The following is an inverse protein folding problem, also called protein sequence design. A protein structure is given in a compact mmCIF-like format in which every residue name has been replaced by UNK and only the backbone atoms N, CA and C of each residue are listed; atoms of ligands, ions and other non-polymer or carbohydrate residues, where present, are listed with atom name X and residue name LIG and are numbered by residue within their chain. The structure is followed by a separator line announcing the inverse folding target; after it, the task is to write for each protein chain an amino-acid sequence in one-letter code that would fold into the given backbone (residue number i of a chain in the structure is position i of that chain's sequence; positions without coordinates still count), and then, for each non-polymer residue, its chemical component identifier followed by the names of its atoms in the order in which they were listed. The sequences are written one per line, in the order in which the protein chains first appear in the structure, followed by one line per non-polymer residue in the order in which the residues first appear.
data_IF_679014640774
#
_entry.id   IF_679014640774
#
_cell.length_a   1.000
_cell.length_b   1.000
_cell.length_c   1.000
_cell.angle_alpha   90.00
_cell.angle_beta   90.00
_cell.angle_gamma   90.00
#
_symmetry.space_group_name_H-M   'P 1'
#
loop_
_entity.id
_entity.type
_entity.pdbx_description
1 polymer ?
#
# COMPACT_ATOMS: atom_id res chain seq x y z
N UNK A 1 9.98 19.68 12.60
CA UNK A 1 10.41 20.93 13.29
C UNK A 1 9.51 20.79 14.67
N UNK A 2 8.49 19.75 15.17
CA UNK A 2 8.69 19.81 16.86
C UNK A 2 9.95 19.42 17.65
N UNK A 3 10.76 17.94 16.78
CA UNK A 3 11.69 18.01 17.21
C UNK A 3 13.18 19.24 17.77
N UNK A 4 12.80 19.79 16.62
CA UNK A 4 14.08 21.07 16.10
C UNK A 4 13.57 22.48 17.19
N UNK A 5 12.32 22.76 17.15
CA UNK A 5 11.90 24.14 17.79
C UNK A 5 11.84 24.06 20.09
N UNK A 6 11.80 22.19 19.78
CA UNK A 6 11.92 22.13 21.59
C UNK A 6 11.85 21.18 22.19
N UNK A 7 12.86 20.13 21.10
CA UNK A 7 13.80 19.30 22.10
C UNK A 7 15.31 19.54 21.70
N UNK A 8 15.76 19.44 20.68
CA UNK A 8 16.92 19.53 20.31
C UNK A 8 17.36 19.44 18.89
N UNK A 9 18.30 20.52 18.86
CA UNK A 9 19.24 20.70 17.44
C UNK A 9 19.13 19.30 16.85
N UNK A 10 18.55 19.62 14.82
CA UNK A 10 18.30 18.72 14.24
C UNK A 10 19.77 17.84 14.13
N UNK A 11 19.63 16.61 14.36
CA UNK A 11 21.32 15.57 14.35
C UNK A 11 22.10 15.46 12.68
N UNK A 12 23.19 15.41 12.53
CA UNK A 12 23.15 15.20 11.48
C UNK A 12 23.11 14.00 10.38
N UNK A 13 22.65 13.27 11.57
CA UNK A 13 22.09 12.24 10.16
C UNK A 13 20.87 11.53 10.46
N UNK A 14 20.14 10.56 9.92
CA UNK A 14 18.53 10.40 10.02
C UNK A 14 18.69 8.92 11.01
N UNK A 15 19.63 8.49 11.00
CA UNK A 15 19.94 7.41 12.21
C UNK A 15 19.96 8.14 13.59
N UNK A 16 20.82 8.49 13.80
CA UNK A 16 20.82 9.74 15.33
C UNK A 16 19.24 10.54 15.64
N UNK A 17 18.80 10.87 14.39
CA UNK A 17 17.56 11.63 14.24
C UNK A 17 16.40 10.58 15.07
N UNK A 18 16.24 9.28 14.93
CA UNK A 18 15.51 8.32 14.96
C UNK A 18 15.82 7.83 15.88
N UNK A 19 17.07 7.66 16.41
CA UNK A 19 17.60 6.91 17.64
C UNK A 19 16.95 7.90 18.85
N UNK A 20 17.42 9.40 18.69
CA UNK A 20 16.91 10.52 19.66
C UNK A 20 15.48 10.66 19.64
N UNK A 21 14.52 10.50 18.62
CA UNK A 21 13.11 10.79 18.38
C UNK A 21 12.42 9.40 19.63
N UNK A 22 12.82 8.18 19.47
CA UNK A 22 12.16 7.09 20.11
C UNK A 22 13.05 7.43 21.77
N UNK A 23 13.82 7.91 21.79
CA UNK A 23 14.35 8.10 23.69
C UNK A 23 13.27 9.26 23.98
N UNK A 24 12.53 9.62 23.19
CA UNK A 24 11.63 11.04 23.82
C UNK A 24 10.39 10.87 23.76
N UNK A 25 9.87 9.51 22.87
CA UNK A 25 8.37 9.18 22.48
C UNK A 25 8.92 7.73 22.48
N UNK A 26 8.34 6.89 23.06
CA UNK A 26 7.85 5.31 23.84
C UNK A 26 7.58 4.85 22.67
N UNK A 27 6.40 5.74 22.14
CA UNK A 27 5.57 5.05 20.74
C UNK A 27 5.37 6.65 19.86
N UNK A 28 5.27 6.30 18.67
CA UNK A 28 4.48 7.48 17.77
C UNK A 28 3.43 6.69 17.14
N UNK A 29 2.18 7.03 17.02
CA UNK A 29 1.30 6.86 16.10
C UNK A 29 0.76 7.61 14.93
N UNK A 30 1.23 7.19 13.67
CA UNK A 30 0.64 7.93 12.70
C UNK A 30 -0.48 6.88 11.61
N UNK A 31 -1.74 8.62 12.17
CA UNK A 31 -2.36 7.72 11.77
C UNK A 31 -3.11 7.36 10.11
N UNK A 32 -2.61 8.04 9.53
CA UNK A 32 -2.19 8.14 7.91
C UNK A 32 -1.78 6.87 7.78
N UNK A 33 -0.43 6.09 8.20
CA UNK A 33 0.07 4.97 7.95
C UNK A 33 -0.84 4.05 8.65
N UNK A 34 -1.26 4.25 9.59
CA UNK A 34 -2.28 2.89 10.37
C UNK A 34 -3.35 2.52 9.34
N UNK A 35 -3.50 3.82 8.61
CA UNK A 35 -4.86 3.60 7.91
C UNK A 35 -4.66 2.68 6.20
N UNK A 36 -3.69 3.51 5.79
CA UNK A 36 -2.76 2.95 4.23
C UNK A 36 -2.52 1.55 4.69
N UNK A 37 -1.99 0.90 5.99
CA UNK A 37 -1.15 -0.26 5.60
C UNK A 37 -2.90 -1.78 6.03
N UNK A 38 -4.21 -0.59 6.77
CA UNK A 38 -5.20 -1.71 7.02
C UNK A 38 -5.96 -1.64 6.32
N UNK A 39 -5.72 -0.89 5.11
CA UNK A 39 -6.96 -1.27 4.49
C UNK A 39 -6.96 -2.56 3.34
N UNK A 40 -5.74 -2.73 3.36
CA UNK A 40 -5.59 -4.18 2.62
C UNK A 40 -5.84 -5.33 3.12
N UNK A 41 -6.30 -5.25 4.43
CA UNK A 41 -6.14 -6.47 5.37
C UNK A 41 -7.79 -6.39 5.90
N UNK A 42 -8.13 -5.33 6.65
CA UNK A 42 -9.17 -5.17 7.05
C UNK A 42 -10.37 -4.58 6.50
N UNK A 43 -11.17 -5.73 6.47
CA UNK A 43 -12.70 -5.26 5.93
C UNK A 43 -13.38 -4.36 5.44
N UNK A 44 -13.34 -3.81 6.64
CA UNK A 44 -14.04 -2.54 6.78
C UNK A 44 -12.98 -1.56 6.31
N UNK A 45 -12.01 -0.94 6.11
CA UNK A 45 -10.84 -0.34 5.88
C UNK A 45 -10.99 -0.78 4.46
N UNK A 46 -11.35 -1.44 3.66
CA UNK A 46 -11.40 -2.03 2.19
C UNK A 46 -11.31 -0.84 1.04
N UNK A 47 -12.85 -0.29 1.62
CA UNK A 47 -13.44 1.04 0.34
C UNK A 47 -12.74 2.21 0.82
N UNK A 48 -11.71 2.80 1.62
CA UNK A 48 -10.99 3.87 1.86
C UNK A 48 -10.52 4.48 0.73
N UNK A 49 -10.60 5.19 0.38
CA UNK A 49 -10.25 5.87 -1.36
C UNK A 49 -8.96 7.13 -0.84
N UNK A 50 -9.36 7.47 0.34
CA UNK A 50 -8.31 8.51 1.18
C UNK A 50 -7.82 8.61 1.97
N UNK A 51 -6.93 9.41 2.43
CA UNK A 51 -6.15 9.51 3.77
C UNK A 51 -5.98 11.05 4.16
N UNK A 52 -6.43 11.78 3.40
CA UNK A 52 -6.88 13.22 4.18
C UNK A 52 -7.16 12.93 5.55
N UNK A 53 -7.01 14.15 6.44
CA UNK A 53 -7.43 14.26 7.89
C UNK A 53 -9.29 14.07 7.99
N UNK A 54 -9.35 15.01 6.90
CA UNK A 54 -10.78 15.38 7.39
C UNK A 54 -11.55 14.42 6.03
N UNK A 55 -11.80 13.46 4.66
CA UNK A 55 -11.73 12.39 4.15
C UNK A 55 -11.88 11.19 4.96
N UNK A 56 -10.78 11.17 5.69
CA UNK A 56 -10.41 9.67 6.55
C UNK A 56 -11.32 9.76 7.91
N UNK A 57 -11.61 10.63 8.53
CA UNK A 57 -12.51 11.14 9.47
C UNK A 57 -14.24 10.78 9.39
N UNK A 58 -14.56 11.31 8.09
CA UNK A 58 -15.61 11.86 7.18
C UNK A 58 -15.95 10.11 7.23
N UNK A 59 -15.25 9.20 6.55
CA UNK A 59 -15.04 7.64 6.46
C UNK A 59 -15.08 7.00 7.56
N UNK A 60 -14.22 7.19 8.44
CA UNK A 60 -14.76 6.01 9.87
C UNK A 60 -15.94 6.83 10.46
N UNK A 61 -16.77 8.37 10.32
CA UNK A 61 -17.89 8.23 11.33
C UNK A 61 -18.74 7.30 10.63
N UNK A 62 -18.84 7.60 9.48
CA UNK A 62 -19.76 6.87 8.07
C UNK A 62 -19.90 4.96 8.76
N UNK A 63 -18.90 4.40 9.48
CA UNK A 63 -18.50 3.35 9.81
C UNK A 63 -19.01 2.97 11.36
N UNK A 64 -19.59 4.29 12.26
CA UNK A 64 -19.96 4.00 12.98
C UNK A 64 -21.09 3.15 13.47
N UNK A 65 -22.17 2.80 12.76
CA UNK A 65 -23.11 1.56 12.61
C UNK A 65 -22.75 0.22 12.72
N UNK A 66 -21.51 0.14 11.40
CA UNK A 66 -21.28 -1.05 11.23
C UNK A 66 -20.62 -1.73 12.13
N UNK A 67 -19.51 -1.16 12.94
CA UNK A 67 -18.93 -1.90 14.70
C UNK A 67 -18.92 -1.28 15.67
N UNK A 68 -20.08 -1.03 15.28
CA UNK A 68 -20.17 -0.03 17.13
C UNK A 68 -18.83 0.53 17.82
N UNK A 69 -18.84 2.49 16.96
CA UNK A 69 -17.62 2.92 17.14
C UNK A 69 -18.01 3.56 18.35
N UNK A 70 -16.79 3.90 19.44
CA UNK A 70 -16.81 4.51 20.52
C UNK A 70 -17.58 5.64 20.57
N UNK A 71 -18.96 6.08 21.09
CA UNK A 71 -19.19 7.41 21.08
C UNK A 71 -17.90 8.59 21.77
N UNK A 72 -17.49 9.08 20.93
CA UNK A 72 -16.60 10.19 21.56
C UNK A 72 -17.17 11.92 21.88
N UNK A 73 -17.81 12.15 22.49
CA UNK A 73 -18.64 13.27 22.62
C UNK A 73 -18.09 14.74 21.88
N UNK A 74 -18.63 15.13 21.13
CA UNK A 74 -17.75 16.27 20.11
C UNK A 74 -17.74 17.14 20.96
N UNK A 75 -17.13 17.57 22.21
CA UNK A 75 -17.05 19.01 22.95
C UNK A 75 -16.66 20.22 22.06
N UNK A 76 -16.58 19.79 20.76
CA UNK A 76 -16.21 21.08 19.96
C UNK A 76 -17.12 21.32 18.48
N UNK A 77 -17.85 22.04 18.71
CA UNK A 77 -19.20 22.00 17.79
C UNK A 77 -18.87 22.68 16.48
N UNK A 78 -17.56 23.14 16.19
CA UNK A 78 -17.17 23.93 14.61
C UNK A 78 -16.05 22.74 13.79
N UNK A 79 -16.80 22.74 12.87
CA UNK A 79 -15.76 22.07 11.58
C UNK A 79 -14.57 23.33 11.44
N UNK A 80 -13.89 23.61 12.34
CA UNK A 80 -12.57 24.00 12.19
C UNK A 80 -11.31 23.66 11.76
N UNK A 81 -11.54 22.78 10.74
CA UNK A 81 -9.94 22.60 10.10
C UNK A 81 -8.97 23.44 9.71
N UNK A 82 -7.54 22.68 10.09
CA UNK A 82 -6.64 24.04 9.89
C UNK A 82 -6.25 24.64 11.22
N UNK A 83 -7.17 24.16 12.29
CA UNK A 83 -6.82 24.94 13.69
C UNK A 83 -6.03 23.34 13.91
N UNK A 84 -4.89 23.74 14.57
CA UNK A 84 -3.74 22.71 15.14
C UNK A 84 -4.11 22.21 16.15
N UNK A 85 -5.15 22.54 17.02
CA UNK A 85 -6.11 22.17 18.43
C UNK A 85 -6.74 21.39 17.44
N UNK A 86 -7.73 22.01 16.72
CA UNK A 86 -8.92 20.95 15.90
C UNK A 86 -8.28 19.98 15.37
N UNK A 87 -7.57 19.61 15.00
CA UNK A 87 -6.51 18.77 13.77
C UNK A 87 -5.99 17.84 15.19
N UNK A 88 -5.52 17.97 15.58
CA UNK A 88 -4.66 17.44 16.61
C UNK A 88 -6.45 16.24 17.37
N UNK A 89 -7.17 16.96 17.66
CA UNK A 89 -8.50 16.81 18.17
C UNK A 89 -9.40 15.57 17.26
N UNK A 90 -9.03 15.83 16.63
CA UNK A 90 -9.37 15.36 14.98
C UNK A 90 -8.65 13.57 14.74
N UNK A 91 -7.39 13.77 14.65
CA UNK A 91 -6.50 13.15 14.93
C UNK A 91 -6.50 11.74 16.07
N UNK A 92 -6.85 12.15 17.14
CA UNK A 92 -7.12 11.55 18.36
C UNK A 92 -7.90 10.73 17.71
N UNK A 93 -9.40 11.59 17.55
CA UNK A 93 -10.26 10.41 17.21
C UNK A 93 -10.21 9.58 16.47
N UNK A 94 -9.47 10.07 14.78
CA UNK A 94 -9.04 8.69 14.22
C UNK A 94 -8.50 7.61 14.73
N UNK A 95 -7.86 7.73 15.54
CA UNK A 95 -6.73 7.11 16.08
C UNK A 95 -7.48 5.69 16.82
N UNK A 96 -8.32 6.34 17.27
CA UNK A 96 -9.30 5.59 18.34
C UNK A 96 -9.94 4.85 17.94
N UNK A 97 -10.35 5.21 16.82
CA UNK A 97 -11.47 4.66 15.28
C UNK A 97 -10.79 3.80 14.88
N UNK A 98 -10.10 3.76 14.35
CA UNK A 98 -9.00 2.77 13.66
C UNK A 98 -8.38 1.81 15.04
N UNK A 99 -8.01 1.92 16.11
CA UNK A 99 -7.51 0.81 16.99
C UNK A 99 -9.34 0.09 17.32
N UNK A 100 -9.91 1.03 17.40
CA UNK A 100 -11.15 0.22 17.72
C UNK A 100 -11.86 -0.99 16.22
N UNK A 101 -11.95 -0.42 14.84
CA UNK A 101 -11.73 -1.46 13.53
C UNK A 101 -11.04 -2.90 13.73
N UNK A 102 -9.64 -2.57 13.77
CA UNK A 102 -8.73 -3.28 13.82
C UNK A 102 -8.71 -4.68 15.05
N UNK A 103 -9.29 -3.78 16.77
CA UNK A 103 -9.46 -5.18 17.14
C UNK A 103 -11.06 -5.71 17.11
N UNK A 104 -11.56 -4.51 16.84
CA UNK A 104 -13.31 -5.36 16.17
C UNK A 104 -13.30 -6.33 15.08
N UNK A 105 -12.11 -6.47 14.05
CA UNK A 105 -12.09 -7.30 13.43
C UNK A 105 -11.87 -8.86 14.27
N UNK A 106 -11.11 -8.58 14.64
CA UNK A 106 -10.23 -10.04 15.41
C UNK A 106 -10.86 -9.98 16.57
N UNK A 107 -11.58 -9.28 17.18
CA UNK A 107 -12.87 -10.13 18.54
C UNK A 107 -14.07 -10.42 18.07
N UNK A 108 -14.79 -10.11 17.31
CA UNK A 108 -15.81 -10.40 16.51
C UNK A 108 -15.21 -11.98 15.83
N UNK A 109 -14.51 -11.92 15.51
CA UNK A 109 -14.28 -13.65 14.99
C UNK A 109 -14.16 -14.58 15.85
N UNK A 110 -13.62 -14.25 17.02
CA UNK A 110 -13.77 -15.21 18.63
C UNK A 110 -14.80 -14.07 19.69
N UNK A 111 -16.28 -14.05 18.88
CA UNK A 111 -17.01 -13.63 20.03
C UNK A 111 -16.89 -12.85 21.65
N UNK A 112 -15.80 -11.64 21.11
CA UNK A 112 -15.27 -11.07 22.76
C UNK A 112 -15.79 -9.86 22.55
N UNK A 113 -16.44 -9.43 23.73
CA UNK A 113 -16.59 -7.48 23.85
C UNK A 113 -14.86 -7.31 23.68
N UNK A 114 -15.13 -5.90 23.58
CA UNK A 114 -13.42 -5.35 23.15
C UNK A 114 -13.32 -4.05 24.22
N UNK A 115 -12.17 -4.29 24.66
CA UNK A 115 -11.66 -3.11 25.91
C UNK A 115 -10.81 -2.18 25.04
N UNK A 116 -10.40 -1.66 26.19
CA UNK A 116 -9.34 -0.56 25.71
C UNK A 116 -8.01 -1.00 25.83
N UNK A 117 -7.12 -2.35 26.47
CA UNK A 117 -6.13 -2.42 26.92
C UNK A 117 -5.95 -3.36 25.41
N UNK A 118 -7.27 -3.47 24.38
CA UNK A 118 -7.00 -4.92 23.15
C UNK A 118 -6.57 -3.76 22.38
N UNK A 119 -7.20 -2.28 22.37
CA UNK A 119 -6.73 -1.02 21.24
C UNK A 119 -5.19 -1.00 21.22
N UNK A 120 -4.07 -0.89 21.91
CA UNK A 120 -2.59 -0.84 21.98
C UNK A 120 -1.95 -2.02 21.46
N UNK A 121 -2.96 -3.13 21.53
CA UNK A 121 -2.27 -4.28 21.66
C UNK A 121 -2.48 -4.49 19.69
N UNK A 122 -3.64 -3.80 19.23
CA UNK A 122 -4.34 -4.39 17.85
C UNK A 122 -2.79 -3.40 17.27
N UNK A 123 -2.90 -2.11 17.44
CA UNK A 123 -1.99 -1.16 16.67
C UNK A 123 -0.62 -1.35 17.06
N UNK A 124 0.12 -2.43 18.23
CA UNK A 124 1.29 -2.00 18.61
C UNK A 124 2.31 -2.56 17.13
N UNK A 125 2.39 -3.06 16.07
CA UNK A 125 2.75 -3.26 15.14
C UNK A 125 3.32 -2.30 13.90
N UNK A 126 2.04 -1.36 14.01
CA UNK A 126 2.36 -0.05 13.57
C UNK A 126 3.32 1.16 14.44
N UNK A 127 3.38 0.80 15.16
CA UNK A 127 4.32 1.79 16.73
C UNK A 127 5.94 1.98 15.92
N UNK A 128 6.03 3.57 15.75
CA UNK A 128 7.44 4.56 14.88
C UNK A 128 7.58 4.20 13.77
N UNK A 129 6.39 3.52 13.00
CA UNK A 129 6.01 4.10 11.57
C UNK A 129 5.44 5.07 11.07
N UNK A 130 5.67 5.93 10.06
CA UNK A 130 5.50 7.54 9.84
C UNK A 130 5.55 7.62 8.57
N UNK A 131 4.45 8.06 7.87
CA UNK A 131 4.34 8.76 6.14
C UNK A 131 4.97 10.02 5.97
N UNK A 132 6.16 9.69 5.20
CA UNK A 132 6.64 10.60 5.30
C UNK A 132 6.54 11.74 3.98
N UNK A 133 5.66 11.23 2.99
CA UNK A 133 5.39 11.44 1.45
C UNK A 133 4.04 11.30 1.03
N UNK A 134 3.26 12.16 0.14
CA UNK A 134 1.92 11.44 -0.72
C UNK A 134 2.39 10.46 -1.32
N UNK A 135 3.47 10.30 -1.93
CA UNK A 135 3.95 9.08 -2.60
C UNK A 135 4.13 7.59 -1.75
N UNK A 136 3.91 7.77 -0.64
CA UNK A 136 3.89 6.59 0.40
C UNK A 136 5.71 6.23 0.55
N UNK A 137 6.24 7.10 0.72
CA UNK A 137 7.52 6.50 1.53
C UNK A 137 6.97 6.97 3.01
N UNK A 138 7.67 5.38 3.43
CA UNK A 138 7.22 4.98 4.98
C UNK A 138 8.62 5.45 5.39
N UNK A 139 8.72 5.67 6.73
CA UNK A 139 9.57 5.90 7.79
C UNK A 139 9.37 5.37 8.89
N UNK A 140 10.64 3.58 9.05
CA UNK A 140 10.74 3.61 10.36
C UNK A 140 11.43 3.95 11.14
N UNK A 141 11.08 4.43 12.85
CA UNK A 141 12.28 4.73 13.59
C UNK A 141 12.75 3.78 14.01
N UNK A 142 12.00 2.74 14.19
CA UNK A 142 13.12 1.67 14.67
C UNK A 142 13.99 0.95 13.84
N UNK A 143 15.18 0.96 14.44
CA UNK A 143 16.46 -0.11 13.15
C UNK A 143 16.82 1.18 12.39
N UNK A 144 18.09 0.29 11.44
CA UNK A 144 18.77 0.94 10.84
C UNK A 144 17.37 0.79 9.91
N UNK A 145 18.13 1.60 8.80
CA UNK A 145 17.15 1.71 7.80
C UNK A 145 17.58 0.57 6.51
N UNK A 146 16.92 -0.58 6.12
CA UNK A 146 17.30 -1.33 5.15
C UNK A 146 17.22 -0.80 4.15
N UNK A 147 18.84 -0.43 3.48
CA UNK A 147 19.54 -0.22 2.52
C UNK A 147 18.40 -0.70 1.40
N UNK A 148 17.61 -0.21 0.89
CA UNK A 148 16.59 -0.41 -0.30
C UNK A 148 17.40 -0.62 -1.45
N UNK A 149 18.35 -1.68 -1.66
CA UNK A 149 19.16 -2.01 -2.97
C UNK A 149 18.05 -1.28 -3.99
N UNK A 150 18.86 0.23 -5.02
CA UNK A 150 18.13 0.74 -5.47
C UNK A 150 17.47 -0.03 -7.06
N UNK A 151 18.32 -1.03 -6.93
CA UNK A 151 18.05 -2.24 -8.31
C UNK A 151 16.86 -2.97 -7.84
N UNK A 152 16.49 -2.62 -7.00
CA UNK A 152 14.21 -3.18 -6.71
C UNK A 152 13.66 -1.83 -7.15
N UNK A 153 14.00 -0.87 -7.55
CA UNK A 153 13.15 0.57 -7.94
C UNK A 153 13.73 0.88 -8.88
N UNK A 154 13.25 0.10 -10.16
CA UNK A 154 13.44 0.83 -11.80
C UNK A 154 11.75 0.77 -12.27
N UNK A 155 11.58 2.10 -11.23
CA UNK A 155 10.52 2.45 -12.09
C UNK A 155 10.62 3.16 -13.77
N UNK A 156 10.52 1.63 -14.76
CA UNK A 156 10.55 1.73 -15.99
C UNK A 156 9.47 2.92 -16.37
N UNK A 157 9.34 4.17 -16.42
CA UNK A 157 7.96 4.67 -17.23
C UNK A 157 7.70 4.61 -18.41
N UNK A 158 6.49 3.57 -19.00
CA UNK A 158 6.59 3.58 -20.40
C UNK A 158 5.76 4.66 -20.81
N UNK A 159 6.14 5.10 -21.68
CA UNK A 159 5.41 6.11 -22.78
C UNK A 159 4.58 6.00 -23.61
N UNK A 160 3.45 5.14 -23.15
CA UNK A 160 2.06 4.96 -23.82
C UNK A 160 2.09 5.68 -25.46
N UNK A 161 2.53 6.79 -25.34
CA UNK A 161 2.35 7.45 -27.04
C UNK A 161 2.66 6.72 -28.24
N UNK A 162 4.03 6.23 -28.17
CA UNK A 162 4.30 5.18 -28.85
C UNK A 162 4.03 3.79 -29.15
N UNK A 163 2.85 3.58 -28.58
CA UNK A 163 2.45 2.03 -28.78
C UNK A 163 1.33 1.87 -30.16
N UNK A 164 1.52 0.86 -30.95
CA UNK A 164 0.30 1.09 -31.70
C UNK A 164 -1.36 0.78 -31.10
N UNK A 165 -2.37 0.81 -31.89
CA UNK A 165 -3.61 0.64 -31.33
C UNK A 165 -3.71 -0.47 -30.75
N UNK A 166 -3.14 -1.74 -31.24
CA UNK A 166 -3.41 -2.88 -30.76
C UNK A 166 -3.00 -3.06 -29.69
N UNK A 167 -1.38 -3.06 -29.23
CA UNK A 167 -0.53 -2.97 -28.21
C UNK A 167 -1.09 -2.13 -26.97
N UNK A 168 -1.80 -0.72 -27.24
CA UNK A 168 -2.43 0.00 -26.38
C UNK A 168 -3.92 -1.32 -26.08
N UNK A 169 -4.84 -1.87 -27.00
CA UNK A 169 -5.97 -2.36 -26.49
C UNK A 169 -5.27 -4.12 -25.58
N UNK A 170 -4.47 -4.43 -26.08
CA UNK A 170 -3.67 -5.83 -25.01
C UNK A 170 -3.06 -5.32 -24.00
N UNK A 171 -2.55 -3.85 -23.32
CA UNK A 171 -1.76 -3.66 -21.89
C UNK A 171 -3.47 -2.70 -21.69
N UNK A 172 -4.40 -2.52 -22.51
CA UNK A 172 -5.39 -2.23 -21.49
C UNK A 172 -6.71 -2.96 -21.04
N UNK A 173 -6.42 -4.96 -21.68
CA UNK A 173 -6.51 -5.68 -21.28
C UNK A 173 -5.97 -6.24 -20.32
N UNK A 174 -4.57 -6.55 -19.86
CA UNK A 174 -4.06 -7.04 -18.92
C UNK A 174 -4.33 -5.94 -17.71
N UNK A 175 -4.19 -4.56 -18.23
CA UNK A 175 -4.19 -3.56 -16.48
C UNK A 175 -5.88 -4.05 -16.39
N UNK A 176 -6.78 -3.70 -16.95
CA UNK A 176 -8.65 -4.33 -17.15
C UNK A 176 -8.58 -6.12 -15.78
N UNK A 177 -7.59 -6.69 -16.56
CA UNK A 177 -7.78 -8.33 -15.92
C UNK A 177 -7.12 -8.19 -14.77
N UNK A 178 -5.05 -7.33 -14.45
CA UNK A 178 -4.85 -6.82 -13.37
C UNK A 178 -5.87 -5.77 -12.19
N UNK A 179 -7.02 -5.38 -12.96
CA UNK A 179 -7.67 -4.65 -12.07
C UNK A 179 -8.82 -5.18 -11.12
N UNK A 180 -9.38 -6.51 -11.47
CA UNK A 180 -9.65 -7.54 -11.00
C UNK A 180 -9.25 -7.77 -9.31
N UNK A 181 -7.41 -7.61 -9.23
CA UNK A 181 -6.98 -7.45 -8.48
C UNK A 181 -6.05 -6.38 -8.08
N UNK A 182 -6.43 -5.39 -8.45
CA UNK A 182 -5.54 -3.95 -7.78
C UNK A 182 -6.03 -2.60 -8.35
N UNK A 183 -6.91 -2.12 -7.47
CA UNK A 183 -7.82 -0.74 -8.22
C UNK A 183 -6.84 0.71 -8.68
N UNK A 184 -7.38 0.93 -9.70
CA UNK A 184 -7.00 2.31 -10.76
C UNK A 184 -6.00 3.27 -9.65
N UNK A 185 -4.87 3.61 -10.50
CA UNK A 185 -3.69 4.57 -10.52
C UNK A 185 -3.82 5.28 -11.76
N UNK A 186 -4.02 6.14 -12.34
CA UNK A 186 -4.23 7.71 -13.60
C UNK A 186 -3.01 7.45 -13.91
N UNK A 187 -1.38 7.10 -13.41
CA UNK A 187 -0.54 6.82 -14.41
C UNK A 187 0.61 4.98 -13.28
N UNK A 188 0.14 4.34 -14.46
CA UNK A 188 0.49 2.97 -14.31
C UNK A 188 2.03 2.49 -13.77
N UNK A 189 2.36 2.26 -12.59
CA UNK A 189 3.88 1.73 -12.29
C UNK A 189 3.35 0.62 -11.88
N UNK A 190 4.12 -0.52 -12.44
CA UNK A 190 4.16 -2.15 -12.07
C UNK A 190 5.21 -2.50 -11.33
N UNK A 191 5.02 -3.27 -9.82
CA UNK A 191 5.74 -3.53 -8.97
C UNK A 191 5.77 -5.04 -9.10
N UNK A 192 6.33 -5.99 -9.72
CA UNK A 192 6.86 -7.37 -9.85
C UNK A 192 7.51 -7.66 -8.49
N UNK A 193 6.70 -8.48 -7.52
CA UNK A 193 7.40 -9.31 -6.35
C UNK A 193 8.64 -10.23 -7.16
N UNK A 194 9.98 -9.88 -6.13
CA UNK A 194 10.97 -10.82 -5.94
C UNK A 194 11.49 -11.48 -7.48
N UNK A 195 12.76 -10.90 -7.27
CA UNK A 195 13.41 -11.16 -8.90
C UNK A 195 13.53 -12.69 -8.92
N UNK A 196 13.79 -13.82 -7.93
CA UNK A 196 13.63 -14.86 -7.83
C UNK A 196 12.65 -15.39 -9.15
N UNK A 197 11.61 -14.84 -8.76
CA UNK A 197 10.23 -15.18 -9.31
C UNK A 197 10.31 -14.99 -10.82
N UNK A 198 10.89 -14.07 -11.16
CA UNK A 198 11.03 -13.67 -12.75
C UNK A 198 11.97 -14.64 -13.28
N UNK A 199 13.10 -15.18 -12.84
CA UNK A 199 14.63 -15.47 -13.48
C UNK A 199 13.69 -16.77 -13.30
N UNK A 200 12.87 -17.64 -12.22
CA UNK A 200 12.34 -18.85 -12.51
C UNK A 200 11.32 -18.98 -13.65
N UNK A 201 10.70 -17.81 -13.66
CA UNK A 201 9.76 -17.37 -15.43
C UNK A 201 10.50 -17.82 -16.64
N UNK A 202 11.58 -17.24 -16.33
CA UNK A 202 12.30 -16.68 -18.03
C UNK A 202 12.96 -18.09 -18.42
N UNK A 203 13.28 -18.69 -16.54
CA UNK A 203 14.05 -20.30 -16.89
C UNK A 203 13.29 -21.15 -17.76
N UNK A 204 11.97 -21.12 -17.59
CA UNK A 204 11.02 -22.20 -17.64
C UNK A 204 10.90 -21.71 -19.01
N UNK A 205 10.48 -20.58 -19.82
CA UNK A 205 10.07 -20.22 -21.09
C UNK A 205 11.33 -20.20 -21.97
N UNK A 206 12.61 -20.47 -21.43
CA UNK A 206 13.84 -20.41 -22.36
C UNK A 206 13.39 -21.97 -23.51
N UNK A 207 13.28 -22.61 -22.86
CA UNK A 207 13.25 -24.07 -23.87
C UNK A 207 11.98 -24.57 -24.36
N UNK A 208 11.05 -23.55 -24.25
CA UNK A 208 9.80 -23.57 -24.71
C UNK A 208 9.26 -22.56 -26.06
N UNK A 209 10.44 -21.59 -26.12
CA UNK A 209 10.91 -20.73 -27.46
C UNK A 209 11.37 -21.13 -28.68
N UNK A 210 12.33 -22.70 -28.65
CA UNK A 210 12.69 -23.20 -29.42
C UNK A 210 12.04 -23.97 -30.61
N UNK A 211 10.84 -23.78 -30.99
CA UNK A 211 10.45 -24.41 -31.50
C UNK A 211 8.71 -23.99 -31.77
N UNK A 212 8.71 -22.78 -32.30
CA UNK A 212 7.15 -22.07 -32.69
C UNK A 212 6.96 -21.56 -33.38
N UNK A 213 6.51 -21.88 -34.51
CA UNK A 213 5.79 -20.95 -35.66
C UNK A 213 4.54 -20.11 -35.27
N UNK A 214 4.43 -19.25 -35.80
CA UNK A 214 3.23 -18.00 -35.39
C UNK A 214 2.09 -17.95 -35.42
N UNK A 215 1.66 -19.28 -36.28
CA UNK A 215 -0.04 -19.75 -36.36
C UNK A 215 0.14 -20.39 -35.05
N UNK A 216 0.96 -21.54 -34.31
CA UNK A 216 0.78 -22.09 -33.68
C UNK A 216 0.84 -21.12 -31.92
N UNK A 217 1.16 -20.34 -32.31
CA UNK A 217 1.56 -19.26 -30.85
C UNK A 217 0.09 -19.51 -30.21
N UNK A 218 -1.04 -18.67 -30.77
CA UNK A 218 -2.43 -18.40 -30.45
C UNK A 218 -2.38 -19.52 -29.78
N UNK A 219 -2.94 -20.65 -30.33
CA UNK A 219 -3.57 -21.69 -29.48
C UNK A 219 -2.98 -22.32 -28.65
N UNK A 220 -1.55 -22.23 -28.56
CA UNK A 220 -0.65 -22.92 -27.29
C UNK A 220 -0.41 -22.09 -26.29
N UNK A 221 -1.15 -20.76 -26.29
CA UNK A 221 -1.07 -19.78 -25.64
C UNK A 221 -2.21 -19.50 -24.81
N UNK A 222 -3.40 -20.30 -25.73
CA UNK A 222 -4.69 -19.93 -25.11
C UNK A 222 -5.31 -21.28 -24.23
N UNK A 223 -4.27 -22.27 -24.45
CA UNK A 223 -4.28 -23.93 -24.15
C UNK A 223 -3.42 -23.69 -22.90
N UNK A 224 -2.42 -23.30 -23.13
CA UNK A 224 -0.98 -22.78 -21.28
C UNK A 224 -1.95 -22.44 -20.29
N UNK A 225 -2.65 -21.02 -21.04
CA UNK A 225 -3.24 -20.40 -19.88
C UNK A 225 -4.39 -20.73 -19.32
N UNK A 226 -4.89 -21.88 -19.81
CA UNK A 226 -6.34 -22.88 -19.49
C UNK A 226 -5.44 -23.45 -17.98
N UNK A 227 -4.50 -23.84 -18.62
CA UNK A 227 -3.57 -25.30 -17.55
C UNK A 227 -2.73 -24.21 -16.31
N UNK A 228 -2.12 -23.30 -16.84
CA UNK A 228 -0.95 -22.53 -15.70
C UNK A 228 -1.97 -21.16 -15.03
N UNK A 229 -2.58 -21.30 -15.59
CA UNK A 229 -3.44 -19.34 -14.85
C UNK A 229 -2.80 -18.30 -15.84
N UNK A 230 -3.56 -17.49 -15.75
CA UNK A 230 -2.86 -15.70 -16.81
C UNK A 230 -1.77 -15.28 -16.31
N UNK A 231 -1.25 -15.49 -15.28
CA UNK A 231 0.15 -14.53 -14.86
C UNK A 231 0.67 -15.26 -15.73
N UNK A 232 0.95 -16.71 -15.97
CA UNK A 232 2.03 -17.55 -16.71
C UNK A 232 2.68 -17.26 -18.35
N UNK A 233 1.40 -16.49 -18.82
CA UNK A 233 0.70 -15.64 -19.97
C UNK A 233 1.19 -14.49 -19.79
N UNK A 234 1.26 -13.75 -19.18
CA UNK A 234 1.38 -12.53 -19.05
C UNK A 234 2.94 -12.38 -19.55
N UNK A 235 3.70 -13.22 -18.74
CA UNK A 235 5.55 -13.09 -19.00
C UNK A 235 5.89 -14.12 -20.48
N UNK A 236 5.32 -14.77 -20.96
CA UNK A 236 5.03 -15.45 -22.62
C UNK A 236 4.87 -13.92 -23.41
N UNK A 237 3.96 -13.07 -23.39
CA UNK A 237 3.78 -12.21 -24.09
C UNK A 237 4.96 -10.68 -23.96
N UNK A 238 5.00 -10.48 -22.77
CA UNK A 238 6.15 -9.79 -22.12
C UNK A 238 7.43 -10.61 -22.78
N UNK A 239 7.69 -11.31 -22.95
CA UNK A 239 9.07 -11.90 -23.24
C UNK A 239 9.19 -11.31 -24.64
N UNK A 240 7.72 -12.01 -25.42
CA UNK A 240 7.96 -11.73 -26.91
C UNK A 240 8.23 -9.99 -27.28
N UNK A 241 7.26 -9.69 -27.01
CA UNK A 241 7.48 -7.82 -26.74
C UNK A 241 8.66 -7.58 -27.03
N UNK A 242 9.38 -7.87 -25.95
CA UNK A 242 11.25 -7.24 -25.89
C UNK A 242 11.61 -7.32 -27.02
N UNK A 243 11.85 -8.73 -27.21
CA UNK A 243 12.54 -9.67 -28.61
C UNK A 243 11.98 -8.77 -30.03
N UNK A 244 11.06 -8.36 -30.05
CA UNK A 244 10.72 -8.05 -31.37
C UNK A 244 10.99 -6.10 -31.34
N UNK A 245 11.14 -5.67 -30.36
CA UNK A 245 11.53 -4.29 -30.37
C UNK A 245 13.17 -4.20 -30.11
N UNK A 246 13.66 -5.54 -29.75
CA UNK A 246 15.57 -5.49 -29.74
C UNK A 246 15.64 -6.21 -30.97
N UNK A 247 15.30 -6.30 -32.06
CA UNK A 247 16.26 -6.07 -33.57
C UNK A 247 15.84 -4.85 -34.46
#
# INVERSE_FOLDING_TARGET
YLYEKFLEPLPKTLNEYKTKMISKFDSIYDTKYIAKEEKNINKYLADLKYTSLKELFDFLKQKQNDVDLPNISSLISSENYHNAGYDSYVSAQIFIYLCHIISYDIMKSIDKKIYFNHYMSSVKKHANKLCISINSKLMNLEGKEKEVHQSQLNQKRFELSRCSLQEKIAIKHILYDCKSKVEKQKNGYMITGDCESLKRIEDKIKPLNAKLDENDMLEKVTRTALVLGPITVIGLIASNLIKNYWK
#
